data_IF_735379004328
#
_entry.id   IF_735379004328
#
_cell.length_a   1.000
_cell.length_b   1.000
_cell.length_c   1.000
_cell.angle_alpha   90.00
_cell.angle_beta   90.00
_cell.angle_gamma   90.00
#
_symmetry.space_group_name_H-M   'P 1'
#
loop_
_entity.id
_entity.type
_entity.pdbx_description
1 polymer ?
#
# COMPACT_ATOMS: atom_id res chain seq x y z
N UNK A 1 -7.93 -18.48 10.83
CA UNK A 1 -7.60 -17.23 10.77
C UNK A 1 -7.77 -16.51 12.13
N UNK A 2 -6.81 -16.17 12.53
CA UNK A 2 -6.65 -15.18 13.35
C UNK A 2 -5.89 -13.91 14.03
N UNK A 3 -5.63 -13.61 12.66
CA UNK A 3 -4.49 -12.53 13.05
C UNK A 3 -4.35 -11.38 11.78
N UNK A 4 -6.06 -10.94 11.59
CA UNK A 4 -6.20 -9.71 10.52
C UNK A 4 -5.70 -9.19 9.55
N UNK A 5 -4.60 -10.30 8.67
CA UNK A 5 -3.43 -9.62 8.24
C UNK A 5 -3.38 -10.88 7.01
N UNK A 6 -4.02 -10.62 5.61
CA UNK A 6 -4.10 -11.55 4.63
C UNK A 6 -4.20 -10.77 3.50
N UNK A 7 -4.91 -12.15 2.48
CA UNK A 7 -5.40 -11.84 1.02
C UNK A 7 -6.65 -12.95 1.52
N UNK A 8 -7.87 -12.29 0.23
CA UNK A 8 -8.71 -13.23 -0.09
C UNK A 8 -8.77 -13.13 -1.74
N UNK A 9 -8.60 -13.94 -2.43
CA UNK A 9 -8.50 -14.11 -3.82
C UNK A 9 -9.65 -14.72 -4.29
N UNK A 10 -10.09 -14.47 -5.36
CA UNK A 10 -11.45 -14.57 -5.95
C UNK A 10 -11.01 -14.91 -7.18
N UNK A 11 -11.69 -16.14 -7.94
CA UNK A 11 -11.89 -16.81 -9.34
C UNK A 11 -12.74 -16.47 -10.04
N UNK A 12 -12.37 -16.06 -11.01
CA UNK A 12 -13.53 -15.92 -12.40
C UNK A 12 -14.35 -17.14 -12.27
N UNK A 13 -16.04 -17.68 -12.59
CA UNK A 13 -16.54 -18.97 -12.14
C UNK A 13 -15.85 -19.71 -13.70
N UNK A 14 -15.36 -19.59 -14.63
CA UNK A 14 -14.88 -20.32 -15.50
C UNK A 14 -13.26 -20.74 -15.11
N UNK A 15 -12.59 -20.07 -14.37
CA UNK A 15 -11.58 -20.58 -13.91
C UNK A 15 -11.47 -21.49 -12.98
N UNK A 16 -12.69 -21.65 -12.11
CA UNK A 16 -13.39 -22.88 -11.02
C UNK A 16 -13.05 -24.01 -11.90
N UNK A 17 -14.10 -23.94 -12.68
CA UNK A 17 -14.48 -25.05 -13.83
C UNK A 17 -13.24 -25.55 -14.27
N UNK A 18 -12.31 -24.70 -14.18
CA UNK A 18 -10.70 -25.29 -15.20
C UNK A 18 -9.97 -25.69 -14.29
N UNK A 19 -9.55 -25.30 -13.14
CA UNK A 19 -8.71 -25.26 -12.01
C UNK A 19 -9.70 -27.06 -11.20
N UNK A 20 -11.00 -26.69 -11.13
CA UNK A 20 -11.45 -28.01 -10.86
C UNK A 20 -11.01 -28.50 -9.15
N UNK A 21 -10.76 -29.64 -9.31
CA UNK A 21 -10.87 -30.57 -7.81
C UNK A 21 -9.31 -29.97 -7.07
N UNK A 22 -8.40 -29.68 -8.04
CA UNK A 22 -7.06 -29.59 -7.63
C UNK A 22 -6.97 -27.96 -6.82
N UNK A 23 -8.18 -26.97 -6.44
CA UNK A 23 -8.17 -25.87 -5.78
C UNK A 23 -9.27 -26.02 -4.92
N UNK A 24 -9.99 -27.09 -5.02
CA UNK A 24 -11.18 -26.98 -3.81
C UNK A 24 -10.81 -27.25 -2.31
N UNK A 25 -9.49 -28.01 -2.13
CA UNK A 25 -9.68 -27.97 -0.64
C UNK A 25 -8.78 -26.51 -0.05
N UNK A 26 -8.57 -25.82 -1.14
CA UNK A 26 -7.84 -24.52 -0.54
C UNK A 26 -9.15 -23.41 -0.67
N UNK A 27 -10.34 -23.40 -1.35
CA UNK A 27 -11.43 -22.86 -1.16
C UNK A 27 -11.83 -22.66 -0.06
N UNK A 28 -12.27 -21.55 0.48
CA UNK A 28 -12.96 -20.81 2.05
C UNK A 28 -14.50 -20.62 1.06
N UNK A 29 -15.80 -20.67 1.59
CA UNK A 29 -16.94 -19.95 1.11
C UNK A 29 -17.11 -18.90 2.49
N UNK A 30 -17.53 -18.03 1.63
CA UNK A 30 -17.73 -16.42 2.25
C UNK A 30 -19.04 -16.01 1.84
N UNK A 31 -19.29 -14.75 2.69
CA UNK A 31 -20.54 -14.01 1.84
C UNK A 31 -20.37 -13.10 0.60
N UNK A 32 -19.30 -13.16 -0.08
CA UNK A 32 -19.68 -12.89 -1.32
C UNK A 32 -18.93 -13.48 -2.25
N UNK A 33 -18.73 -14.60 -1.81
CA UNK A 33 -18.74 -16.37 -3.09
C UNK A 33 -17.47 -16.76 -2.59
N UNK A 34 -16.94 -17.84 -3.28
CA UNK A 34 -15.70 -18.68 -3.07
C UNK A 34 -14.53 -17.69 -3.67
N UNK A 35 -13.29 -18.11 -2.42
CA UNK A 35 -11.89 -17.89 -2.50
C UNK A 35 -10.67 -18.39 -1.69
N UNK A 36 -9.44 -18.41 -1.89
CA UNK A 36 -8.68 -18.51 -1.31
C UNK A 36 -8.07 -17.77 -0.51
N UNK A 37 -7.73 -17.70 0.73
CA UNK A 37 -7.10 -17.00 1.86
C UNK A 37 -5.53 -17.15 1.60
N UNK A 38 -4.83 -16.77 1.27
CA UNK A 38 -3.66 -16.94 2.01
C UNK A 38 -3.09 -14.94 2.48
N UNK A 39 -1.81 -15.64 3.01
CA UNK A 39 -1.03 -14.41 4.04
C UNK A 39 0.35 -13.49 2.56
N UNK A 40 -0.01 -13.99 1.76
CA UNK A 40 0.90 -13.33 0.61
C UNK A 40 0.70 -13.01 -1.00
N UNK A 41 0.69 -12.63 -1.37
CA UNK A 41 0.58 -12.73 -2.77
C UNK A 41 1.87 -11.50 -3.81
N UNK A 42 2.08 -11.99 -5.01
CA UNK A 42 2.94 -11.59 -6.14
C UNK A 42 1.98 -11.81 -6.99
N UNK A 43 2.03 -10.32 -7.69
CA UNK A 43 1.03 -10.08 -8.79
C UNK A 43 1.88 -9.10 -10.19
N UNK A 44 3.53 -9.96 -9.79
CA UNK A 44 4.43 -9.20 -10.87
C UNK A 44 4.60 -9.51 -12.47
N UNK A 45 4.15 -10.88 -12.43
CA UNK A 45 4.06 -11.73 -13.78
C UNK A 45 2.93 -11.88 -14.24
N UNK A 46 2.80 -13.04 -14.95
CA UNK A 46 1.78 -13.28 -15.85
C UNK A 46 0.94 -14.23 -14.80
N UNK A 47 1.30 -14.82 -13.65
CA UNK A 47 0.77 -15.68 -12.83
C UNK A 47 0.67 -14.68 -11.66
N UNK A 48 -0.10 -15.10 -10.65
CA UNK A 48 0.10 -14.79 -9.07
C UNK A 48 -0.18 -16.16 -8.13
N UNK A 49 1.54 -15.71 -7.77
CA UNK A 49 1.84 -16.76 -6.99
C UNK A 49 1.22 -16.14 -5.19
N UNK A 50 0.42 -17.07 -4.59
CA UNK A 50 0.31 -17.10 -3.02
C UNK A 50 0.58 -17.64 -2.21
N UNK A 51 0.63 -17.57 -1.29
CA UNK A 51 1.41 -18.22 0.05
C UNK A 51 0.52 -18.53 1.00
N UNK A 52 -0.09 -19.96 1.31
CA UNK A 52 -0.84 -20.51 1.81
C UNK A 52 -0.56 -21.45 3.07
N UNK A 53 -0.93 -20.87 4.29
CA UNK A 53 -0.75 -21.89 5.36
C UNK A 53 -1.59 -23.11 5.43
N UNK A 54 -1.03 -23.98 4.99
CA UNK A 54 -1.27 -25.62 4.93
C UNK A 54 -1.09 -26.03 6.24
N UNK A 55 -1.79 -28.01 6.54
CA UNK A 55 -1.21 -28.71 7.40
C UNK A 55 -1.01 -30.13 6.56
N UNK A 56 -0.09 -30.50 7.08
CA UNK A 56 0.71 -31.60 6.32
C UNK A 56 -0.57 -32.97 6.93
N UNK A 57 -0.04 -34.02 6.83
CA UNK A 57 -0.84 -35.27 7.14
C UNK A 57 -0.57 -35.91 8.64
N UNK A 58 0.03 -34.99 9.66
CA UNK A 58 0.61 -35.42 10.84
C UNK A 58 0.14 -33.89 11.64
N UNK A 59 -0.69 -33.31 11.08
CA UNK A 59 -1.34 -31.86 11.78
C UNK A 59 0.11 -30.59 11.65
N UNK A 60 1.01 -30.89 11.68
CA UNK A 60 1.94 -30.03 11.29
C UNK A 60 1.81 -28.68 10.32
N UNK A 61 2.58 -27.62 10.56
CA UNK A 61 2.08 -26.39 9.54
C UNK A 61 2.84 -26.65 8.51
N UNK A 62 2.73 -26.51 7.43
CA UNK A 62 3.35 -26.30 6.07
C UNK A 62 2.86 -25.04 5.29
N UNK A 63 4.00 -24.32 5.14
CA UNK A 63 4.09 -23.37 3.76
C UNK A 63 3.29 -23.93 2.48
N UNK A 64 2.23 -23.68 1.73
CA UNK A 64 2.36 -23.94 0.29
C UNK A 64 2.26 -22.41 -0.53
N UNK A 65 2.74 -22.91 -1.47
CA UNK A 65 2.45 -21.71 -2.69
C UNK A 65 1.75 -22.80 -3.87
N UNK A 66 0.79 -21.81 -3.79
CA UNK A 66 -0.25 -21.71 -5.41
C UNK A 66 0.07 -20.34 -6.17
N UNK A 67 0.53 -20.95 -7.59
CA UNK A 67 0.44 -20.04 -9.10
C UNK A 67 -0.26 -20.07 -9.94
N UNK A 68 -1.12 -19.31 -9.89
CA UNK A 68 -2.43 -19.45 -10.88
C UNK A 68 -2.24 -18.43 -12.05
N UNK A 69 -2.54 -18.71 -13.64
CA UNK A 69 -2.78 -17.60 -14.49
C UNK A 69 -3.12 -16.39 -13.43
N UNK A 70 -2.66 -15.05 -14.41
CA UNK A 70 -3.52 -13.99 -13.54
C UNK A 70 -4.92 -13.57 -14.40
N UNK A 71 -5.32 -13.95 -15.47
CA UNK A 71 -6.47 -13.89 -16.04
C UNK A 71 -7.26 -14.78 -15.63
N UNK A 72 -6.95 -15.72 -14.60
CA UNK A 72 -8.15 -16.56 -13.15
C UNK A 72 -8.40 -15.80 -12.80
N UNK A 73 -7.86 -14.97 -11.89
CA UNK A 73 -7.86 -14.17 -10.99
C UNK A 73 -9.26 -13.23 -11.12
N UNK A 74 -10.02 -12.87 -10.32
CA UNK A 74 -11.39 -11.75 -10.68
C UNK A 74 -11.16 -10.58 -9.75
N UNK A 75 -10.31 -10.60 -8.63
CA UNK A 75 -10.24 -9.87 -7.46
C UNK A 75 -9.09 -10.56 -6.33
N UNK A 76 -8.67 -9.65 -6.03
CA UNK A 76 -7.81 -9.55 -4.56
C UNK A 76 -8.22 -8.54 -3.58
N UNK A 77 -8.48 -9.19 -2.65
CA UNK A 77 -9.07 -8.77 -1.23
C UNK A 77 -7.58 -8.14 -0.73
N UNK A 78 -6.74 -7.60 -0.09
CA UNK A 78 -6.27 -7.56 1.62
C UNK A 78 -6.77 -7.11 2.36
N UNK A 79 -7.25 -7.66 3.35
CA UNK A 79 -7.45 -7.68 4.88
C UNK A 79 -6.16 -6.98 5.58
N UNK A 80 -5.97 -6.43 6.42
CA UNK A 80 -5.04 -5.47 7.13
C UNK A 80 -5.89 -4.88 8.18
N UNK A 81 -5.92 -5.67 9.59
CA UNK A 81 -6.47 -4.95 11.33
C UNK A 81 -5.55 -3.76 11.21
N UNK A 82 -3.72 -3.22 10.83
CA UNK A 82 -3.84 -1.84 11.47
C UNK A 82 -3.36 -0.85 10.17
N UNK A 83 -2.97 0.70 10.38
CA UNK A 83 -3.17 1.41 9.83
C UNK A 83 -2.66 1.38 8.06
N UNK A 84 -1.70 0.58 7.91
CA UNK A 84 -0.89 0.43 6.45
C UNK A 84 -1.59 -0.44 5.69
N UNK A 85 -2.61 -0.03 4.45
CA UNK A 85 -3.29 -0.38 3.54
C UNK A 85 -3.23 0.12 2.11
N UNK A 86 -2.60 -0.75 1.02
CA UNK A 86 -2.69 -0.78 -0.16
C UNK A 86 -1.30 -0.81 -0.91
N UNK A 87 -1.39 -0.76 -2.37
CA UNK A 87 0.24 -1.38 -3.17
C UNK A 87 0.52 -0.49 -3.65
N UNK A 88 1.01 0.40 -2.45
CA UNK A 88 1.86 1.93 -2.94
C UNK A 88 3.24 1.53 -2.79
N UNK A 89 4.11 2.05 -3.55
CA UNK A 89 5.59 1.50 -3.78
C UNK A 89 5.88 2.54 -2.42
N UNK A 90 6.43 1.19 -1.66
CA UNK A 90 7.73 2.15 -0.49
C UNK A 90 8.13 3.24 -0.67
N UNK A 91 7.48 3.79 0.32
CA UNK A 91 8.12 5.74 0.24
C UNK A 91 9.42 4.68 1.05
N UNK A 92 10.36 5.34 0.18
CA UNK A 92 12.16 5.12 0.36
C UNK A 92 11.98 5.86 1.58
N UNK A 93 12.97 5.29 2.64
CA UNK A 93 12.86 5.91 3.99
C UNK A 93 13.38 7.22 3.70
N UNK A 94 13.03 8.18 4.63
CA UNK A 94 14.34 9.41 3.87
C UNK A 94 15.29 9.12 4.67
N UNK A 95 16.70 8.85 3.55
CA UNK A 95 17.65 9.00 4.03
C UNK A 95 17.92 10.40 4.96
N UNK A 96 17.72 10.77 5.97
CA UNK A 96 18.51 11.81 6.13
C UNK A 96 19.55 12.40 5.90
N UNK A 97 19.41 13.92 5.19
CA UNK A 97 20.40 14.59 4.61
C UNK A 97 21.42 14.70 5.40
N UNK A 98 22.54 13.67 4.79
CA UNK A 98 23.81 13.92 5.03
C UNK A 98 24.17 15.39 5.39
N UNK A 99 24.43 15.85 6.99
CA UNK A 99 25.48 17.24 7.08
C UNK A 99 26.61 17.89 5.65
N UNK A 100 26.25 19.14 5.91
CA UNK A 100 27.07 19.32 4.68
C UNK A 100 28.72 19.17 5.10
N UNK A 101 29.61 19.43 3.99
CA UNK A 101 31.01 18.76 4.33
C UNK A 101 31.16 20.34 4.76
N UNK A 102 31.98 20.79 5.73
CA UNK A 102 32.75 21.79 6.40
C UNK A 102 34.07 21.32 5.97
N UNK A 103 34.29 21.83 4.73
CA UNK A 103 35.66 21.95 3.97
C UNK A 103 36.21 23.28 3.75
N UNK A 104 37.57 23.61 3.86
CA UNK A 104 38.06 25.12 3.57
C UNK A 104 38.29 26.19 2.66
N UNK A 105 37.29 25.50 1.40
CA UNK A 105 37.73 25.75 -0.42
C UNK A 105 36.44 25.66 -0.92
N UNK A 106 35.20 26.22 -0.14
CA UNK A 106 34.03 26.88 -0.92
C UNK A 106 33.83 28.26 -1.17
N UNK A 107 33.63 28.66 -2.84
CA UNK A 107 33.53 29.69 -2.94
C UNK A 107 32.18 30.48 -2.60
N UNK A 108 32.04 31.59 -2.62
CA UNK A 108 30.51 31.58 -2.39
C UNK A 108 29.83 31.91 -3.39
N UNK A 109 28.49 31.55 -3.27
CA UNK A 109 27.51 31.12 -4.08
C UNK A 109 26.72 33.05 -3.69
N UNK A 110 27.12 34.14 -4.60
CA UNK A 110 26.57 35.40 -5.08
C UNK A 110 25.14 35.06 -5.46
N UNK A 111 23.93 35.17 -5.60
CA UNK A 111 22.79 35.56 -5.96
C UNK A 111 21.51 36.09 -5.29
N UNK A 112 21.06 37.28 -5.47
CA UNK A 112 19.67 37.73 -4.59
C UNK A 112 18.55 37.26 -5.11
N UNK A 113 17.84 36.77 -3.84
CA UNK A 113 16.66 35.98 -3.85
C UNK A 113 15.88 37.20 -4.35
N UNK A 114 14.98 37.03 -5.51
CA UNK A 114 13.68 37.67 -5.62
C UNK A 114 12.62 36.69 -6.61
N UNK A 115 11.51 36.86 -5.64
CA UNK A 115 10.16 36.91 -5.83
C UNK A 115 9.15 36.29 -5.01
N UNK A 116 8.24 37.47 -4.24
CA UNK A 116 7.71 37.39 -3.29
C UNK A 116 6.36 36.77 -3.77
N UNK A 117 5.35 36.17 -3.66
CA UNK A 117 3.60 35.98 -4.11
C UNK A 117 3.01 36.85 -2.60
N UNK A 118 2.32 37.74 -3.11
CA UNK A 118 1.66 38.45 -2.66
C UNK A 118 -0.04 37.84 -2.41
N UNK A 119 -0.20 37.55 -0.95
CA UNK A 119 -2.03 37.95 -0.54
C UNK A 119 -2.17 37.60 0.85
N UNK A 120 -2.61 38.16 1.66
CA UNK A 120 -3.73 38.69 2.83
C UNK A 120 -3.82 38.68 3.74
N UNK A 121 -4.09 39.60 4.63
CA UNK A 121 -4.79 39.77 6.22
C UNK A 121 -4.17 39.56 7.20
N UNK A 122 -4.25 40.94 8.44
CA UNK A 122 -5.30 41.63 8.65
C UNK A 122 -5.01 42.07 9.80
N UNK A 123 -5.23 43.24 10.85
CA UNK A 123 -5.29 44.07 11.46
C UNK A 123 -4.22 44.80 12.08
N UNK A 124 -4.20 45.88 12.39
CA UNK A 124 -5.22 46.56 13.75
C UNK A 124 -4.64 48.29 13.44
N UNK A 125 -5.79 48.58 14.49
CA UNK A 125 -5.95 50.22 14.37
C UNK A 125 -5.23 51.08 15.26
N UNK A 126 -5.36 51.90 15.57
CA UNK A 126 -6.32 53.29 15.28
C UNK A 126 -5.69 54.83 15.22
N UNK A 127 -6.40 55.69 15.07
CA UNK A 127 -6.28 57.29 15.82
C UNK A 127 -7.31 57.62 15.72
N UNK A 128 -8.18 58.88 16.38
CA UNK A 128 -9.17 59.39 16.28
C UNK A 128 -9.49 60.56 16.00
N UNK A 129 -10.70 61.47 14.92
CA UNK A 129 -11.06 62.88 15.55
C UNK A 129 -10.00 64.23 15.81
N UNK A 130 -10.76 65.06 15.44
CA UNK A 130 -12.23 65.21 14.51
C UNK A 130 -12.45 66.95 13.80
N UNK A 131 -13.68 66.66 13.21
CA UNK A 131 -14.01 68.28 12.97
C UNK A 131 -14.80 68.56 11.74
N UNK A 132 -15.90 68.85 12.02
CA UNK A 132 -16.90 69.26 10.89
C UNK A 132 -16.60 70.89 10.76
N UNK A 133 -17.40 71.42 9.88
CA UNK A 133 -18.91 72.55 9.35
C UNK A 133 -19.54 71.76 9.01
#
# INVERSE_FOLDING_TARGET
>A
MSDGNGYAVYFHPQALEVLGDAIKAYLLEGPTGPHVACREVDTGGSFVEMTLDGRDAQGQRVDLELIVPLNMVRMIVSARSEDRFGFAPRAAVPVEPALPPVGPTGAPVEAPSEAVPDTGSVGDAPVQTPGKP
#
